data_IF_917348708296
#
_entry.id   IF_917348708296
#
_cell.length_a   1.000
_cell.length_b   1.000
_cell.length_c   1.000
_cell.angle_alpha   90.00
_cell.angle_beta   90.00
_cell.angle_gamma   90.00
#
_symmetry.space_group_name_H-M   'P 1'
#
loop_
_entity.id
_entity.type
_entity.pdbx_description
1 polymer ?
#
# COMPACT_ATOMS: atom_id res chain seq x y z
N UNK A 1 -7.65 -0.44 27.21
CA UNK A 1 -8.54 0.61 26.65
C UNK A 1 -9.36 0.70 26.26
N UNK A 2 -10.38 2.03 26.15
CA UNK A 2 -11.37 1.81 25.57
C UNK A 2 -11.71 2.08 24.29
N UNK A 3 -13.13 1.58 23.59
CA UNK A 3 -13.43 1.87 22.76
C UNK A 3 -14.01 2.92 21.81
N UNK A 4 -13.19 3.94 21.46
CA UNK A 4 -13.88 5.47 21.61
C UNK A 4 -14.84 5.26 20.26
N UNK A 5 -14.93 4.13 19.31
CA UNK A 5 -16.34 4.17 18.46
C UNK A 5 -15.76 3.07 17.45
N UNK A 6 -17.17 2.70 16.55
CA UNK A 6 -16.94 1.54 16.21
C UNK A 6 -17.78 2.34 14.50
N UNK A 7 -16.73 1.81 13.53
CA UNK A 7 -17.19 1.43 11.92
C UNK A 7 -18.21 0.40 11.78
N UNK A 8 -18.97 0.04 11.55
CA UNK A 8 -20.05 -0.87 11.78
C UNK A 8 -20.74 -0.99 10.58
N UNK A 9 -20.51 0.05 9.40
CA UNK A 9 -21.30 -0.15 8.46
C UNK A 9 -20.84 -1.46 6.88
N UNK A 10 -21.55 -2.59 7.27
CA UNK A 10 -20.61 -3.64 6.48
C UNK A 10 -21.65 -3.90 5.23
N UNK A 11 -21.59 -3.79 4.16
CA UNK A 11 -22.89 -3.91 3.34
C UNK A 11 -22.39 -3.60 1.96
N UNK A 12 -23.27 -3.19 0.86
CA UNK A 12 -23.04 -3.04 -0.69
C UNK A 12 -23.63 -1.45 -0.78
N UNK A 13 -24.24 -0.59 0.37
CA UNK A 13 -24.66 0.18 -0.12
C UNK A 13 -23.76 1.64 -0.03
N UNK A 14 -23.94 2.81 -0.33
CA UNK A 14 -22.60 3.80 -0.75
C UNK A 14 -21.66 4.22 0.28
N UNK A 15 -22.49 3.48 1.34
CA UNK A 15 -21.43 4.73 2.94
C UNK A 15 -20.74 3.36 3.43
N UNK A 16 -21.35 1.31 3.16
CA UNK A 16 -21.36 1.17 3.89
C UNK A 16 -19.29 0.44 3.01
N UNK A 17 -18.57 -0.51 3.72
CA UNK A 17 -17.56 -0.82 3.29
C UNK A 17 -17.86 -2.66 3.06
N UNK A 18 -17.25 -3.14 1.87
CA UNK A 18 -17.26 -4.42 1.71
C UNK A 18 -16.48 -5.42 1.97
N UNK A 19 -15.13 -5.19 1.65
CA UNK A 19 -14.23 -5.99 2.40
C UNK A 19 -12.80 -5.00 2.26
N UNK A 20 -12.51 -4.28 3.56
CA UNK A 20 -11.41 -3.19 4.48
C UNK A 20 -10.01 -4.61 4.13
N UNK A 21 -9.35 -4.10 3.82
CA UNK A 21 -7.59 -4.87 3.34
C UNK A 21 -6.60 -4.25 3.95
N UNK A 22 -6.93 -3.01 4.13
CA UNK A 22 -5.91 -1.86 4.82
C UNK A 22 -6.81 -0.61 5.09
N UNK A 23 -5.90 0.15 6.15
CA UNK A 23 -5.82 1.52 6.72
C UNK A 23 -4.95 2.20 7.25
N UNK A 24 -5.07 3.55 6.70
CA UNK A 24 -4.22 4.55 7.59
C UNK A 24 -4.85 5.92 8.05
N UNK A 25 -3.67 6.58 8.54
CA UNK A 25 -4.39 7.66 9.81
C UNK A 25 -3.66 8.97 9.03
N UNK A 26 -4.46 9.67 8.25
CA UNK A 26 -3.88 11.20 7.41
C UNK A 26 -4.13 12.05 8.89
N UNK A 27 -3.33 11.97 9.36
CA UNK A 27 -3.02 13.42 10.74
C UNK A 27 -3.18 14.82 10.32
N UNK A 28 -2.77 15.11 9.04
CA UNK A 28 -2.95 16.27 8.78
C UNK A 28 -4.24 16.90 8.00
N UNK A 29 -5.11 16.19 8.21
CA UNK A 29 -6.07 15.84 7.62
C UNK A 29 -7.36 15.91 8.58
N UNK A 30 -7.02 15.14 9.69
CA UNK A 30 -7.93 14.72 10.87
C UNK A 30 -8.44 13.54 10.78
N UNK A 31 -8.29 12.43 8.94
CA UNK A 31 -8.41 11.42 8.60
C UNK A 31 -8.67 10.07 8.75
N UNK A 32 -9.48 8.83 8.61
CA UNK A 32 -8.80 7.40 8.64
C UNK A 32 -9.24 7.14 7.26
N UNK A 33 -8.32 6.67 6.47
CA UNK A 33 -8.44 6.33 4.98
C UNK A 33 -8.29 4.77 5.15
N UNK A 34 -9.78 4.16 5.14
CA UNK A 34 -9.32 2.90 4.83
C UNK A 34 -9.89 1.52 2.89
N UNK A 35 -8.98 1.48 2.84
CA UNK A 35 -8.81 0.59 1.45
C UNK A 35 -10.43 -0.76 1.28
N UNK A 36 -11.35 -0.49 0.76
CA UNK A 36 -12.24 -1.79 0.15
C UNK A 36 -11.69 -1.95 -1.07
N UNK A 37 -11.35 -3.07 -0.81
CA UNK A 37 -10.83 -3.96 -2.24
C UNK A 37 -11.98 -4.50 -2.65
N UNK A 38 -13.09 -4.65 -2.07
CA UNK A 38 -14.50 -5.34 -2.95
C UNK A 38 -14.99 -4.55 -3.43
N UNK A 39 -14.85 -3.27 -2.92
CA UNK A 39 -15.67 -1.96 -3.81
C UNK A 39 -14.64 -1.10 -5.21
N UNK A 40 -12.77 -1.49 -4.83
CA UNK A 40 -12.09 -0.55 -5.15
C UNK A 40 -12.27 0.72 -4.79
N UNK A 41 -12.03 1.72 -3.89
CA UNK A 41 -12.26 2.58 -3.30
C UNK A 41 -11.72 2.43 -1.66
N UNK A 42 -10.94 3.88 -1.23
CA UNK A 42 -10.87 4.40 -0.11
C UNK A 42 -11.99 5.20 0.52
N UNK A 43 -12.42 4.31 1.40
CA UNK A 43 -13.65 4.94 2.13
C UNK A 43 -12.81 6.04 3.45
N UNK A 44 -13.42 7.56 3.01
CA UNK A 44 -12.59 8.24 3.83
C UNK A 44 -13.91 8.34 5.41
N UNK A 45 -12.85 8.70 6.78
CA UNK A 45 -13.71 9.13 7.94
C UNK A 45 -13.25 9.90 8.60
N UNK A 46 -13.96 10.46 9.48
CA UNK A 46 -13.57 11.82 10.86
C UNK A 46 -12.94 10.69 11.61
N UNK A 47 -11.53 11.25 11.85
CA UNK A 47 -11.00 9.99 12.80
C UNK A 47 -11.09 10.22 14.32
N UNK A 48 -11.82 11.74 14.43
CA UNK A 48 -12.86 12.04 16.03
C UNK A 48 -13.93 11.12 16.35
N UNK A 49 -14.42 10.61 15.69
CA UNK A 49 -15.88 10.21 15.42
C UNK A 49 -16.45 9.03 14.56
N UNK A 50 -15.04 8.75 13.86
CA UNK A 50 -15.95 7.38 12.85
C UNK A 50 -17.02 8.26 11.89
N UNK A 51 -17.23 9.19 11.33
CA UNK A 51 -18.50 9.57 10.65
C UNK A 51 -17.61 9.17 8.99
N UNK A 52 -18.39 8.51 8.60
CA UNK A 52 -18.08 8.83 7.07
C UNK A 52 -18.08 10.18 6.27
N UNK A 53 -16.99 10.31 5.21
CA UNK A 53 -17.00 11.80 5.00
C UNK A 53 -17.46 11.81 3.37
N UNK A 54 -16.50 10.49 3.02
CA UNK A 54 -16.67 10.32 1.40
C UNK A 54 -15.73 9.39 1.13
N UNK A 55 -16.16 9.02 -0.35
CA UNK A 55 -14.84 7.87 -1.04
C UNK A 55 -14.20 8.45 -2.19
N UNK A 56 -13.69 7.84 -2.45
CA UNK A 56 -12.66 7.67 -3.93
C UNK A 56 -12.45 6.65 -4.38
N UNK A 57 -12.49 6.28 -5.72
CA UNK A 57 -12.11 4.94 -6.60
C UNK A 57 -10.89 5.09 -6.82
N UNK A 58 -10.33 4.15 -6.73
CA UNK A 58 -8.95 3.58 -6.67
C UNK A 58 -9.05 2.45 -7.95
N UNK A 59 -10.15 2.84 -9.09
CA UNK A 59 -10.45 1.83 -10.41
C UNK A 59 -8.82 1.26 -11.34
N UNK A 60 -8.14 2.16 -11.14
CA UNK A 60 -6.80 2.15 -11.64
C UNK A 60 -5.89 1.41 -11.12
N UNK A 61 -5.50 1.26 -9.56
CA UNK A 61 -4.79 0.31 -9.15
C UNK A 61 -5.13 -0.62 -7.96
N UNK A 62 -5.12 -2.02 -7.16
CA UNK A 62 -5.19 -1.96 -6.34
C UNK A 62 -4.06 -2.54 -5.19
N UNK A 63 -4.18 -1.68 -4.37
CA UNK A 63 -3.07 -1.70 -3.44
C UNK A 63 -3.35 -2.70 -2.26
N UNK A 64 -2.02 -3.05 -1.91
CA UNK A 64 -1.76 -4.40 -0.67
C UNK A 64 -1.93 -3.88 0.49
N UNK A 65 -1.06 -3.04 0.46
CA UNK A 65 -0.84 -2.00 1.76
C UNK A 65 -0.52 -0.01 1.49
N UNK A 66 -0.97 0.48 2.27
CA UNK A 66 -0.93 1.97 2.27
C UNK A 66 -0.64 2.51 3.95
N UNK A 67 -0.04 3.36 3.37
CA UNK A 67 0.56 4.33 4.56
C UNK A 67 0.40 6.02 3.77
N UNK A 68 -0.02 6.71 5.25
CA UNK A 68 0.10 8.21 5.02
C UNK A 68 1.30 9.29 5.51
N UNK A 69 2.17 9.76 5.02
CA UNK A 69 2.67 10.46 5.76
C UNK A 69 2.76 12.51 5.26
N UNK A 70 2.73 13.08 6.02
CA UNK A 70 2.67 14.78 5.80
C UNK A 70 1.51 15.22 5.05
N UNK A 71 0.31 14.55 5.17
CA UNK A 71 -0.85 14.75 4.27
C UNK A 71 -0.87 13.96 2.75
N UNK A 72 0.23 12.85 2.39
CA UNK A 72 0.41 12.47 1.24
C UNK A 72 0.00 10.73 1.23
N UNK A 73 0.22 10.13 0.35
CA UNK A 73 -0.15 8.75 0.50
C UNK A 73 0.87 8.32 -0.97
N UNK A 74 1.42 6.96 0.22
CA UNK A 74 2.20 5.62 -0.51
C UNK A 74 1.11 4.69 -0.20
N UNK A 75 0.69 3.35 -1.21
CA UNK A 75 0.60 2.21 -1.87
C UNK A 75 1.29 1.65 -2.12
N UNK A 76 1.51 0.13 -1.51
CA UNK A 76 2.02 -1.01 -2.00
C UNK A 76 1.32 -1.98 -3.01
N UNK A 77 2.07 -1.59 -4.15
CA UNK A 77 1.50 -2.18 -5.41
C UNK A 77 2.47 -3.41 -5.37
N UNK A 78 2.23 -4.74 -4.84
CA UNK A 78 3.52 -6.02 -5.16
C UNK A 78 3.07 -7.02 -6.18
N UNK A 79 1.94 -6.28 -7.35
CA UNK A 79 1.31 -7.18 -7.81
C UNK A 79 1.14 -6.47 -9.63
N UNK A 80 2.08 -6.86 -10.64
CA UNK A 80 1.47 -6.04 -11.87
C UNK A 80 0.76 -6.95 -12.38
N UNK A 81 0.08 -8.15 -11.41
CA UNK A 81 -0.70 -9.48 -12.56
C UNK A 81 -2.16 -8.32 -12.59
N UNK A 82 -2.52 -7.99 -11.63
CA UNK A 82 -4.07 -7.16 -11.64
C UNK A 82 -4.31 -5.89 -12.25
N UNK A 83 -3.25 -5.86 -13.27
CA UNK A 83 -3.26 -4.91 -14.91
C UNK A 83 -2.41 -4.92 -15.39
N UNK A 84 -2.23 -6.14 -16.47
CA UNK A 84 -1.02 -6.92 -16.95
C UNK A 84 -1.15 -5.85 -18.30
N UNK A 85 -2.39 -4.89 -19.14
CA UNK A 85 -2.12 -4.01 -19.82
C UNK A 85 -1.50 -1.98 -19.31
N UNK A 86 -1.27 -2.19 -18.51
CA UNK A 86 -1.29 -0.65 -17.75
C UNK A 86 0.48 -0.89 -17.27
N UNK A 87 1.26 -0.62 -17.90
CA UNK A 87 2.52 -0.49 -17.56
C UNK A 87 2.73 0.29 -16.33
N UNK A 88 2.06 1.53 -16.39
CA UNK A 88 2.25 2.77 -15.35
C UNK A 88 2.08 2.46 -14.30
N UNK A 89 1.49 1.14 -13.84
CA UNK A 89 1.08 0.34 -12.73
C UNK A 89 2.17 -0.74 -12.64
N UNK A 90 3.62 -0.79 -13.56
CA UNK A 90 4.22 -2.07 -12.85
C UNK A 90 5.50 -1.41 -12.12
N UNK A 91 4.97 -1.03 -11.18
CA UNK A 91 5.99 -0.28 -10.13
C UNK A 91 5.28 -0.79 -8.24
N UNK A 92 6.35 -1.00 -7.94
CA UNK A 92 6.44 -1.74 -6.45
C UNK A 92 5.45 -0.67 -5.26
N UNK A 93 5.85 0.97 -5.28
CA UNK A 93 5.33 1.58 -4.70
C UNK A 93 4.68 2.93 -5.59
N UNK A 94 3.24 3.10 -5.15
CA UNK A 94 2.95 4.45 -5.37
C UNK A 94 2.48 5.34 -4.89
N UNK A 95 2.95 6.97 -5.51
CA UNK A 95 2.74 8.42 -4.76
C UNK A 95 1.25 8.40 -4.89
N UNK A 96 1.04 8.98 -3.53
CA UNK A 96 -0.21 10.31 -4.66
C UNK A 96 -0.30 11.47 -3.45
N UNK A 97 -0.66 12.76 -3.98
CA UNK A 97 -1.16 13.45 -3.03
C UNK A 97 -2.86 13.40 -2.78
N UNK A 98 -3.43 13.13 -3.25
CA UNK A 98 -5.33 12.87 -3.16
C UNK A 98 -5.34 11.76 -2.80
N UNK A 99 -4.53 10.40 -2.81
CA UNK A 99 -4.85 9.12 -2.35
C UNK A 99 -5.63 8.58 -3.44
N UNK A 100 -6.58 9.07 -4.91
CA UNK A 100 -6.99 8.19 -5.95
C UNK A 100 -6.24 8.87 -7.01
N UNK A 101 -5.12 9.79 -7.37
CA UNK A 101 -4.71 9.90 -8.56
C UNK A 101 -3.08 9.60 -8.09
N UNK A 102 -2.56 8.81 -9.02
CA UNK A 102 -1.06 8.66 -9.09
C UNK A 102 0.08 9.53 -9.87
N UNK A 103 0.37 10.03 -8.92
CA UNK A 103 1.48 11.46 -9.39
C UNK A 103 2.42 10.91 -9.38
N UNK A 104 3.47 9.87 -8.53
CA UNK A 104 4.50 9.36 -9.11
C UNK A 104 4.73 7.54 -8.24
N UNK A 105 5.56 7.22 -9.36
CA UNK A 105 5.88 5.85 -8.89
C UNK A 105 7.34 5.28 -8.74
N UNK A 106 7.67 4.38 -8.05
CA UNK A 106 9.16 4.01 -7.42
C UNK A 106 9.41 2.42 -7.78
N UNK A 107 9.87 1.96 -7.86
CA UNK A 107 10.63 0.50 -7.82
C UNK A 107 10.01 -0.09 -9.10
N UNK A 108 9.84 -0.16 -10.40
CA UNK A 108 9.80 -0.19 -11.60
C UNK A 108 9.73 -2.29 -11.78
N UNK A 109 8.98 -3.05 -11.80
CA UNK A 109 9.12 -4.50 -11.29
C UNK A 109 9.95 -4.65 -12.89
N UNK A 110 11.00 -5.71 -12.47
CA UNK A 110 11.47 -6.42 -13.64
C UNK A 110 10.39 -7.44 -14.49
N UNK A 111 10.75 -7.43 -15.99
CA UNK A 111 9.47 -8.25 -16.42
C UNK A 111 9.39 -9.90 -16.42
N UNK A 112 10.74 -10.23 -15.81
CA UNK A 112 11.00 -11.34 -15.11
C UNK A 112 9.98 -11.87 -13.67
N UNK A 113 9.40 -10.57 -12.68
CA UNK A 113 8.89 -10.85 -11.47
C UNK A 113 7.58 -11.62 -11.62
N UNK A 114 7.17 -12.80 -12.39
CA UNK A 114 5.81 -13.50 -12.14
C UNK A 114 5.67 -13.96 -10.93
N UNK A 115 5.47 -13.23 -9.67
CA UNK A 115 5.66 -13.93 -8.22
C UNK A 115 4.67 -13.86 -8.22
N UNK A 116 3.69 -15.34 -8.24
CA UNK A 116 2.38 -15.42 -8.43
C UNK A 116 2.44 -15.64 -7.01
N UNK A 117 3.45 -16.10 -6.02
CA UNK A 117 3.74 -16.51 -4.68
C UNK A 117 3.09 -15.09 -3.51
N UNK A 118 1.97 -15.16 -2.78
CA UNK A 118 2.01 -14.54 -1.39
C UNK A 118 2.34 -15.07 -0.60
N UNK A 119 4.09 -14.52 -0.75
CA UNK A 119 4.88 -14.60 0.55
C UNK A 119 4.83 -13.33 1.14
N UNK A 120 4.46 -13.84 2.28
CA UNK A 120 4.74 -13.15 3.68
C UNK A 120 3.61 -12.40 3.52
N UNK A 121 2.42 -12.18 4.43
CA UNK A 121 1.64 -11.28 5.36
C UNK A 121 2.35 -10.51 6.28
N UNK A 122 2.91 -9.26 5.13
CA UNK A 122 3.96 -8.22 6.67
C UNK A 122 3.23 -7.28 6.24
N UNK A 123 3.28 -6.25 6.71
CA UNK A 123 2.79 -4.45 6.34
C UNK A 123 4.30 -4.16 6.03
N UNK A 124 4.07 -3.41 4.49
CA UNK A 124 5.32 -3.71 4.13
C UNK A 124 6.09 -1.92 4.91
N UNK A 125 5.21 -1.08 5.25
CA UNK A 125 5.09 0.55 6.02
C UNK A 125 5.17 0.63 7.51
N UNK A 126 6.14 1.33 8.29
CA UNK A 126 6.83 0.98 9.42
C UNK A 126 6.79 2.63 9.95
N UNK A 127 5.80 3.24 10.81
CA UNK A 127 6.28 4.29 11.79
C UNK A 127 7.50 4.14 12.47
N UNK A 128 8.56 5.27 12.54
CA UNK A 128 9.34 5.11 13.53
C UNK A 128 10.11 6.52 13.98
N UNK A 129 9.68 7.13 15.21
CA UNK A 129 9.80 8.40 15.24
C UNK A 129 9.90 9.31 14.52
N UNK A 130 8.66 9.67 14.15
CA UNK A 130 8.00 10.44 12.93
C UNK A 130 8.33 10.31 11.41
N UNK A 131 9.15 9.29 11.28
CA UNK A 131 8.96 8.95 9.81
C UNK A 131 8.42 7.57 9.23
N UNK A 132 8.28 7.99 7.93
CA UNK A 132 7.57 6.14 7.37
C UNK A 132 8.68 5.93 6.44
N UNK A 133 8.72 4.40 6.90
CA UNK A 133 10.12 3.58 6.34
C UNK A 133 9.10 2.94 5.26
N UNK A 134 9.65 1.93 4.35
CA UNK A 134 9.48 0.95 3.61
C UNK A 134 10.04 0.16 3.34
N UNK A 135 9.71 -1.25 3.46
CA UNK A 135 10.76 -2.15 2.99
C UNK A 135 10.24 -2.99 1.90
N UNK A 136 10.59 -2.85 0.71
CA UNK A 136 10.32 -3.64 -0.78
C UNK A 136 10.32 -5.16 -0.51
N UNK A 137 9.69 -5.98 -0.77
CA UNK A 137 9.29 -7.08 -0.83
C UNK A 137 11.00 -7.66 -1.42
N UNK A 138 11.88 -8.57 -0.61
CA UNK A 138 12.85 -9.03 -1.16
C UNK A 138 13.79 -8.56 -1.24
N UNK A 139 14.03 -6.66 -1.10
CA UNK A 139 14.91 -6.42 -1.06
C UNK A 139 15.43 -6.32 1.16
N UNK A 140 16.71 -6.08 0.89
CA UNK A 140 17.57 -5.79 1.93
C UNK A 140 17.49 -4.34 2.18
N UNK A 141 16.98 -3.19 1.86
CA UNK A 141 17.50 -1.86 1.65
C UNK A 141 15.57 -1.31 2.27
N UNK A 142 16.05 -0.84 3.60
CA UNK A 142 14.68 -0.12 4.34
C UNK A 142 15.01 1.26 3.38
N UNK A 143 13.86 1.58 3.00
CA UNK A 143 13.35 3.33 2.57
C UNK A 143 12.58 3.87 3.44
N UNK A 144 13.51 5.07 4.11
CA UNK A 144 12.26 6.33 4.40
C UNK A 144 11.82 7.19 3.47
N UNK A 145 10.47 7.16 3.71
CA UNK A 145 9.38 7.73 2.67
C UNK A 145 9.40 9.46 2.83
N UNK A 146 9.37 10.04 2.18
CA UNK A 146 8.87 11.37 2.14
C UNK A 146 8.24 11.73 1.13
N UNK A 147 7.25 13.07 1.09
CA UNK A 147 6.55 13.80 -0.30
C UNK A 147 7.29 13.51 -1.50
N UNK A 148 7.08 12.94 -2.08
CA UNK A 148 7.68 12.90 -3.61
C UNK A 148 9.09 12.20 -3.74
N UNK A 149 9.29 11.82 -2.60
CA UNK A 149 10.96 10.99 -2.95
C UNK A 149 10.95 9.76 -2.15
N UNK A 150 11.67 9.04 -2.14
CA UNK A 150 12.26 7.54 -1.38
C UNK A 150 13.94 8.12 -1.35
N UNK A 151 14.38 7.49 0.22
CA UNK A 151 15.95 7.97 0.61
C UNK A 151 16.02 6.57 0.99
N UNK A 152 16.92 5.95 0.31
CA UNK A 152 17.71 4.55 1.27
C UNK A 152 18.45 5.16 2.66
N UNK A 153 17.67 3.87 3.50
CA UNK A 153 17.72 4.31 5.24
C UNK A 153 18.48 3.43 5.96
N UNK A 154 18.48 2.18 5.54
CA UNK A 154 19.09 1.04 6.56
C UNK A 154 19.00 -0.14 5.53
N UNK A 155 20.26 -0.66 5.34
CA UNK A 155 21.07 -2.13 4.41
C UNK A 155 20.43 -2.81 5.89
N UNK A 156 19.90 -3.95 5.56
CA UNK A 156 19.64 -5.23 6.71
C UNK A 156 20.47 -5.94 5.85
N UNK A 157 21.66 -6.95 6.69
CA UNK A 157 22.36 -8.01 6.31
C UNK A 157 22.09 -8.97 6.65
N UNK A 158 21.22 -9.93 5.75
CA UNK A 158 21.01 -11.29 5.99
C UNK A 158 22.19 -12.01 6.22
N UNK A 159 22.21 -13.40 7.46
CA UNK A 159 23.67 -14.00 7.11
C UNK A 159 23.70 -15.41 5.76
N UNK A 160 21.61 -15.46 5.67
CA UNK A 160 21.58 -16.34 4.43
C UNK A 160 20.66 -15.77 3.61
N UNK A 161 21.33 -14.71 3.14
CA UNK A 161 19.83 -13.97 1.69
C UNK A 161 19.38 -15.25 1.18
N UNK A 162 18.21 -14.68 0.27
CA UNK A 162 17.50 -15.27 -0.79
C UNK A 162 18.68 -15.84 -2.04
N UNK A 163 19.18 -16.92 -2.36
CA UNK A 163 19.93 -16.77 -3.85
C UNK A 163 18.85 -16.11 -4.62
N UNK A 164 19.80 -15.39 -5.60
CA UNK A 164 19.15 -14.94 -6.39
C UNK A 164 18.65 -15.49 -7.96
N UNK A 165 19.17 -16.73 -8.42
CA UNK A 165 18.45 -17.59 -8.58
C UNK A 165 17.12 -17.99 -8.26
N UNK A 166 17.07 -17.89 -6.91
CA UNK A 166 15.42 -18.22 -6.56
C UNK A 166 14.47 -17.22 -6.89
N UNK A 167 15.35 -15.89 -7.19
CA UNK A 167 14.68 -14.67 -7.20
C UNK A 167 14.45 -14.71 -9.10
N UNK A 168 14.87 -15.60 -9.69
CA UNK A 168 15.21 -15.54 -11.13
C UNK A 168 13.87 -16.84 -11.58
N UNK A 169 14.49 -17.66 -10.97
CA UNK A 169 13.53 -18.93 -11.55
C UNK A 169 12.18 -19.23 -10.87
N UNK A 170 11.47 -18.68 -11.81
CA UNK A 170 9.89 -18.78 -11.55
C UNK A 170 9.36 -19.54 -12.41
N UNK A 171 8.81 -20.58 -11.85
CA UNK A 171 8.06 -21.67 -12.21
C UNK A 171 7.16 -21.21 -13.60
N UNK A 172 7.72 -21.61 -15.04
CA UNK A 172 6.60 -21.74 -15.67
C UNK A 172 5.71 -22.74 -15.20
N UNK A 173 4.23 -22.15 -15.43
CA UNK A 173 3.00 -22.64 -14.91
C UNK A 173 3.00 -24.04 -16.23
N UNK A 174 3.41 -25.34 -15.18
CA UNK A 174 2.46 -26.50 -16.58
C UNK A 174 0.84 -26.29 -16.70
#
# INVERSE_FOLDING_TARGET
>A
GEIEYQINNKGGGPKEFFRLLDFTINKASNQLIAYDSGKRQLNVYNLNDGQFLSSLSTSTFAPMGMASVDGVFFFDNPDHFNYPDNKELHYSLLYSTIGNKIDNRFFEHDEISNYSMNYGEGHPFFYNNGSLLYNKRFDTMVYRLVPNKIIPYLNIKLPNPLPDELLKDRIQPT
#
